data_IF_524473043591
#
_entry.id   IF_524473043591
#
_cell.length_a   1.000
_cell.length_b   1.000
_cell.length_c   1.000
_cell.angle_alpha   90.00
_cell.angle_beta   90.00
_cell.angle_gamma   90.00
#
_symmetry.space_group_name_H-M   'P 1'
#
loop_
_entity.id
_entity.type
_entity.pdbx_description
1 polymer ?
#
# COMPACT_ATOMS: atom_id res chain seq x y z
N UNK A 1 47.90 -36.57 -12.71
CA UNK A 1 48.74 -37.55 -11.88
C UNK A 1 49.08 -36.70 -11.01
N UNK A 2 49.35 -37.54 -9.37
CA UNK A 2 49.68 -37.58 -8.31
C UNK A 2 50.18 -36.08 -7.70
N UNK A 3 49.66 -35.24 -6.93
CA UNK A 3 50.34 -34.87 -5.98
C UNK A 3 50.55 -35.71 -4.72
N UNK A 4 51.34 -35.82 -3.88
CA UNK A 4 51.96 -36.31 -2.90
C UNK A 4 51.24 -36.11 -1.26
N UNK A 5 50.90 -36.77 -0.91
CA UNK A 5 50.86 -37.37 0.85
C UNK A 5 52.04 -37.52 0.82
N UNK A 6 52.70 -37.68 2.22
CA UNK A 6 52.36 -37.60 3.74
C UNK A 6 53.76 -37.03 4.11
N UNK A 7 53.74 -36.17 5.46
CA UNK A 7 54.41 -36.41 6.73
C UNK A 7 53.48 -36.78 8.10
N UNK A 8 53.61 -37.57 8.47
CA UNK A 8 53.56 -38.29 9.68
C UNK A 8 53.93 -37.43 11.03
N UNK A 9 52.73 -36.80 12.10
CA UNK A 9 53.48 -36.74 13.00
C UNK A 9 51.95 -37.20 13.99
N UNK A 10 52.03 -38.55 14.52
CA UNK A 10 51.43 -38.84 15.68
C UNK A 10 52.17 -38.57 16.90
N UNK A 11 51.14 -39.02 18.53
CA UNK A 11 51.63 -39.35 19.52
C UNK A 11 51.28 -38.03 20.56
N UNK A 12 50.29 -38.17 21.12
CA UNK A 12 49.48 -38.11 22.19
C UNK A 12 50.13 -37.66 23.39
N UNK A 13 49.25 -36.83 24.25
CA UNK A 13 49.26 -36.63 25.78
C UNK A 13 48.06 -35.50 25.96
N UNK A 14 46.69 -35.79 26.16
CA UNK A 14 45.86 -35.92 27.15
C UNK A 14 46.32 -34.51 28.12
N UNK A 15 45.56 -33.47 28.62
CA UNK A 15 45.00 -33.13 29.58
C UNK A 15 43.77 -32.31 29.65
N UNK A 16 42.86 -32.69 30.00
CA UNK A 16 41.48 -32.45 30.26
C UNK A 16 41.35 -30.52 30.52
N UNK A 17 40.43 -29.91 30.13
CA UNK A 17 40.00 -28.81 30.56
C UNK A 17 38.65 -28.32 29.94
N UNK A 18 37.54 -28.71 30.89
CA UNK A 18 36.58 -27.54 30.56
C UNK A 18 35.35 -27.84 29.23
N UNK A 19 34.25 -28.31 30.36
CA UNK A 19 32.81 -28.13 29.32
C UNK A 19 32.49 -26.71 29.56
N UNK A 20 32.06 -25.86 28.13
CA UNK A 20 31.32 -24.74 28.06
C UNK A 20 30.31 -25.01 27.15
N UNK A 21 29.14 -25.67 27.92
CA UNK A 21 27.61 -25.48 26.90
C UNK A 21 27.14 -23.94 27.25
N UNK A 22 27.41 -23.71 25.90
CA UNK A 22 26.46 -22.42 25.79
C UNK A 22 25.69 -22.71 24.54
N UNK A 23 24.14 -23.08 24.87
CA UNK A 23 23.26 -22.84 24.53
C UNK A 23 22.85 -21.35 23.50
N UNK A 24 22.58 -20.75 22.75
CA UNK A 24 21.06 -19.79 22.39
C UNK A 24 21.02 -19.52 21.22
N UNK A 25 19.93 -20.54 20.32
CA UNK A 25 19.51 -19.92 19.35
C UNK A 25 18.90 -18.43 19.76
N UNK A 26 19.51 -17.67 18.91
CA UNK A 26 18.73 -16.63 19.05
C UNK A 26 17.43 -16.24 17.93
N UNK A 27 16.62 -16.87 17.55
CA UNK A 27 15.55 -16.58 16.59
C UNK A 27 15.13 -15.14 16.68
N UNK A 28 15.96 -14.42 16.00
CA UNK A 28 14.88 -12.84 16.17
C UNK A 28 14.08 -12.36 15.80
N UNK A 29 13.04 -13.03 16.67
CA UNK A 29 11.62 -12.43 16.65
C UNK A 29 11.46 -11.05 16.83
N UNK A 30 11.75 -10.46 15.46
CA UNK A 30 11.15 -8.98 15.43
C UNK A 30 9.56 -8.84 15.96
N UNK A 31 9.41 -7.95 17.26
CA UNK A 31 8.06 -7.69 17.43
C UNK A 31 7.28 -6.82 16.33
N UNK A 32 6.17 -8.01 15.64
CA UNK A 32 5.36 -7.43 15.06
C UNK A 32 5.14 -5.78 15.56
N UNK A 33 4.90 -4.90 15.15
CA UNK A 33 4.46 -3.60 15.52
C UNK A 33 3.23 -4.10 15.96
N UNK A 34 2.27 -3.42 17.28
CA UNK A 34 1.08 -3.18 17.00
C UNK A 34 0.24 -2.95 15.70
N UNK A 35 -0.62 -4.19 14.97
CA UNK A 35 -1.37 -3.49 13.97
C UNK A 35 -2.28 -2.78 14.71
N UNK A 36 -2.41 -1.71 14.18
CA UNK A 36 -3.53 -0.52 14.21
C UNK A 36 -4.48 -1.24 14.36
N UNK A 37 -5.46 -1.59 15.00
CA UNK A 37 -6.55 -2.74 14.92
C UNK A 37 -7.67 -0.84 13.81
N UNK A 38 -7.37 -1.99 12.10
CA UNK A 38 -8.31 -1.56 11.37
C UNK A 38 -9.76 -1.86 11.71
N UNK A 39 -10.38 -0.38 11.91
CA UNK A 39 -11.71 -0.94 12.14
C UNK A 39 -12.55 -1.68 11.16
N UNK A 40 -12.74 -2.88 11.55
CA UNK A 40 -13.90 -3.83 10.39
C UNK A 40 -15.03 -3.09 11.11
N UNK A 41 -15.42 -1.97 10.11
CA UNK A 41 -16.89 -1.73 10.01
C UNK A 41 -17.07 -2.72 8.60
N UNK A 42 -17.87 -3.38 8.65
CA UNK A 42 -18.59 -4.62 7.75
C UNK A 42 -20.11 -2.99 6.88
N UNK A 43 -19.54 -2.27 7.00
CA UNK A 43 -20.48 -1.07 6.46
C UNK A 43 -19.45 0.15 5.17
N UNK A 44 -19.91 0.28 4.17
CA UNK A 44 -19.30 1.33 3.45
C UNK A 44 -19.26 2.28 3.93
N UNK A 45 -18.24 3.10 3.54
CA UNK A 45 -17.88 4.35 4.28
C UNK A 45 -18.15 5.70 3.97
N UNK A 46 -19.71 6.52 4.68
CA UNK A 46 -19.93 7.20 3.49
C UNK A 46 -18.82 8.04 3.21
N UNK A 47 -19.66 8.78 2.23
CA UNK A 47 -18.55 10.49 1.44
C UNK A 47 -18.60 11.87 2.39
N UNK A 48 -17.28 12.35 2.18
CA UNK A 48 -17.72 13.84 2.95
C UNK A 48 -17.50 14.82 1.77
N UNK A 49 -18.19 16.02 1.99
CA UNK A 49 -17.89 17.07 1.28
C UNK A 49 -17.51 17.99 1.69
N UNK A 50 -16.75 17.54 3.30
CA UNK A 50 -16.12 18.98 3.27
C UNK A 50 -14.83 17.86 3.53
N UNK A 51 -13.74 19.24 3.00
CA UNK A 51 -11.93 18.41 2.49
C UNK A 51 -11.69 18.29 3.97
N UNK A 52 -10.96 16.97 4.07
CA UNK A 52 -10.21 16.79 5.10
C UNK A 52 -8.86 17.79 5.69
N UNK A 53 -8.88 18.71 6.63
CA UNK A 53 -8.45 19.53 7.13
C UNK A 53 -6.94 18.58 7.19
N UNK A 54 -6.40 18.00 7.40
CA UNK A 54 -5.39 16.93 7.37
C UNK A 54 -4.53 17.68 5.79
N UNK A 55 -5.23 17.83 4.70
CA UNK A 55 -4.82 17.47 3.23
C UNK A 55 -4.12 19.36 3.17
N UNK A 56 -3.17 19.91 3.11
CA UNK A 56 -2.89 20.80 2.63
C UNK A 56 -2.97 21.30 1.27
N UNK A 57 -2.70 22.51 1.01
CA UNK A 57 -2.45 23.50 0.43
C UNK A 57 -1.17 24.07 -0.24
N UNK A 58 -0.67 23.64 -1.77
CA UNK A 58 -0.45 23.34 -2.82
C UNK A 58 -0.60 21.71 -2.82
N UNK A 59 -1.54 20.93 -3.84
CA UNK A 59 -0.95 19.69 -3.96
C UNK A 59 -0.31 19.95 -5.45
N UNK A 60 0.97 18.82 -5.42
CA UNK A 60 1.12 18.57 -6.59
C UNK A 60 0.69 17.27 -7.39
N UNK A 61 0.33 17.53 -8.72
CA UNK A 61 -0.01 16.87 -9.39
C UNK A 61 0.90 15.69 -10.14
N UNK A 62 0.27 14.37 -10.09
CA UNK A 62 0.54 13.52 -10.42
C UNK A 62 -0.22 12.21 -11.27
N UNK A 63 0.64 11.35 -12.09
CA UNK A 63 0.09 10.14 -12.61
C UNK A 63 0.70 8.97 -12.03
N UNK A 64 1.29 9.16 -10.84
CA UNK A 64 1.73 8.08 -9.81
C UNK A 64 0.88 7.26 -9.39
N UNK A 65 -0.11 7.16 -9.83
CA UNK A 65 -1.34 5.81 -8.69
C UNK A 65 -2.14 4.74 -9.98
N UNK A 66 -3.17 4.37 -9.27
CA UNK A 66 -4.08 3.77 -10.23
C UNK A 66 -5.44 3.12 -9.20
N UNK A 67 -6.62 3.40 -9.91
CA UNK A 67 -8.01 2.44 -9.61
C UNK A 67 -7.86 1.17 -10.56
N UNK A 68 -7.45 0.37 -9.71
CA UNK A 68 -7.67 -1.00 -10.61
C UNK A 68 -8.65 -1.65 -10.79
N UNK A 69 -9.44 -1.57 -9.85
CA UNK A 69 -10.81 -1.86 -9.70
C UNK A 69 -11.96 -1.08 -9.48
N UNK A 70 -13.36 -1.54 -9.72
CA UNK A 70 -14.20 -1.08 -8.75
C UNK A 70 -14.96 -2.22 -8.90
N UNK A 71 -16.02 -2.18 -7.70
CA UNK A 71 -16.42 -3.52 -7.73
C UNK A 71 -16.36 -5.07 -7.58
N UNK A 72 -14.79 -5.57 -7.65
CA UNK A 72 -13.78 -6.12 -7.45
C UNK A 72 -13.90 -6.88 -9.45
N UNK A 73 -14.29 -6.02 -10.52
CA UNK A 73 -13.98 -5.90 -11.71
C UNK A 73 -12.88 -4.70 -12.58
N UNK A 74 -12.11 -5.14 -13.09
CA UNK A 74 -11.51 -4.12 -13.81
C UNK A 74 -12.20 -3.01 -14.12
N UNK A 75 -11.22 -2.06 -13.65
CA UNK A 75 -11.92 -0.26 -14.08
C UNK A 75 -11.43 0.07 -15.30
N UNK A 76 -12.38 -0.02 -15.84
CA UNK A 76 -12.42 1.42 -16.81
C UNK A 76 -12.09 2.82 -17.50
N UNK A 77 -11.80 3.20 -18.03
CA UNK A 77 -11.75 4.70 -18.34
C UNK A 77 -13.27 5.52 -17.71
N UNK A 78 -14.65 5.21 -17.69
CA UNK A 78 -15.48 5.17 -17.32
C UNK A 78 -15.95 3.65 -16.20
N UNK A 79 -16.43 3.73 -15.44
CA UNK A 79 -16.99 2.16 -14.98
C UNK A 79 -18.65 2.32 -14.56
N UNK A 80 -19.33 1.72 -14.93
CA UNK A 80 -20.60 1.89 -14.65
C UNK A 80 -21.16 1.60 -12.94
N UNK A 81 -21.70 2.13 -12.46
CA UNK A 81 -22.04 1.66 -10.60
C UNK A 81 -23.67 1.58 -10.65
N UNK A 82 -23.96 0.73 -10.61
CA UNK A 82 -25.96 0.72 -10.55
C UNK A 82 -26.00 0.70 -8.90
N UNK A 83 -25.19 0.00 -8.04
CA UNK A 83 -25.44 0.08 -6.75
C UNK A 83 -24.50 1.43 -6.14
N UNK A 84 -24.96 2.37 -5.44
CA UNK A 84 -24.24 3.10 -5.04
C UNK A 84 -24.25 2.98 -3.29
N UNK A 85 -24.92 2.17 -2.65
CA UNK A 85 -24.84 1.95 -1.42
C UNK A 85 -23.29 1.82 -1.60
N UNK A 86 -22.86 0.34 -1.83
CA UNK A 86 -21.17 -0.06 -1.41
C UNK A 86 -20.73 -0.51 -2.56
N UNK A 87 -19.72 0.62 -3.11
CA UNK A 87 -18.67 0.59 -4.19
C UNK A 87 -17.29 -0.01 -3.31
N UNK A 88 -16.85 -0.93 -3.99
CA UNK A 88 -15.47 -1.45 -4.02
C UNK A 88 -14.59 -0.82 -4.60
N UNK A 89 -13.63 -0.21 -4.25
CA UNK A 89 -12.35 0.26 -4.84
C UNK A 89 -11.13 -0.19 -3.98
N UNK A 90 -10.31 -0.44 -5.37
CA UNK A 90 -8.82 -0.61 -5.27
C UNK A 90 -7.64 -0.43 -6.14
N UNK A 91 -6.92 -0.19 -5.55
CA UNK A 91 -5.59 0.23 -6.53
C UNK A 91 -4.16 0.25 -6.08
N UNK A 92 -3.24 0.87 -6.27
CA UNK A 92 -1.91 1.33 -5.63
C UNK A 92 -1.34 2.98 -5.66
N UNK A 93 -1.15 3.31 -4.84
CA UNK A 93 -1.02 4.84 -4.56
C UNK A 93 0.57 5.20 -4.09
N UNK A 94 1.88 5.51 -4.67
CA UNK A 94 3.56 5.70 -3.98
C UNK A 94 3.56 7.04 -4.53
N UNK A 95 4.54 7.36 -3.99
CA UNK A 95 5.51 8.57 -4.06
C UNK A 95 6.49 7.64 -5.12
N UNK A 96 6.34 7.31 -6.65
CA UNK A 96 7.60 6.64 -7.31
C UNK A 96 8.34 7.32 -7.04
N UNK A 97 8.77 8.45 -7.59
CA UNK A 97 10.26 9.37 -7.76
C UNK A 97 11.08 8.99 -6.48
N UNK A 98 10.39 9.23 -5.41
CA UNK A 98 11.57 8.70 -4.22
C UNK A 98 11.31 7.91 -3.71
N UNK A 99 10.49 7.14 -4.15
CA UNK A 99 10.25 5.16 -3.65
C UNK A 99 9.53 5.05 -2.25
N UNK A 100 8.76 5.97 -2.04
CA UNK A 100 8.00 5.61 -0.77
C UNK A 100 6.67 5.78 -0.64
N UNK A 101 5.89 5.46 0.11
CA UNK A 101 4.34 4.77 0.58
C UNK A 101 4.00 6.10 1.10
N UNK A 102 2.66 6.65 0.78
CA UNK A 102 2.29 7.95 1.69
C UNK A 102 1.79 7.03 2.76
N UNK A 103 1.83 8.20 3.81
CA UNK A 103 1.35 8.29 5.35
C UNK A 103 0.19 7.99 5.31
N UNK A 104 -0.50 8.90 4.50
CA UNK A 104 -2.62 8.69 4.57
C UNK A 104 -2.53 9.18 3.01
N UNK A 105 -3.76 8.74 2.62
CA UNK A 105 -4.55 8.63 1.84
C UNK A 105 -5.81 8.87 1.44
N UNK A 106 -6.51 9.73 0.30
CA UNK A 106 -7.74 9.83 0.18
C UNK A 106 -8.25 10.06 -1.01
N UNK A 107 -8.80 9.42 -1.08
CA UNK A 107 -9.88 9.41 -2.57
C UNK A 107 -10.42 10.56 -2.33
N UNK A 108 -10.54 11.24 -3.93
CA UNK A 108 -11.13 12.75 -3.84
C UNK A 108 -12.11 12.29 -5.30
N UNK A 109 -13.31 12.40 -5.08
CA UNK A 109 -14.33 11.44 -5.94
C UNK A 109 -14.99 13.01 -6.61
N UNK A 110 -15.17 13.19 -7.73
CA UNK A 110 -16.26 14.04 -8.45
C UNK A 110 -15.20 14.91 -9.38
N UNK A 111 -16.40 16.06 -9.72
CA UNK A 111 -15.29 17.57 -10.49
C UNK A 111 -15.77 18.35 -9.63
N UNK A 112 -16.70 19.97 -9.82
CA UNK A 112 -16.82 21.33 -9.29
C UNK A 112 -17.28 20.91 -7.86
N UNK A 113 -18.00 19.86 -7.57
CA UNK A 113 -18.59 19.26 -6.33
C UNK A 113 -17.29 18.12 -6.13
N UNK A 114 -16.50 18.27 -5.19
CA UNK A 114 -16.04 17.18 -4.49
C UNK A 114 -15.99 16.43 -3.34
N UNK A 115 -15.67 15.19 -2.92
CA UNK A 115 -16.57 14.65 -1.97
C UNK A 115 -15.26 13.61 -1.53
N UNK A 116 -14.67 13.56 -0.29
CA UNK A 116 -13.37 12.48 0.46
C UNK A 116 -13.93 11.72 1.03
N UNK A 117 -13.12 10.41 0.97
CA UNK A 117 -13.19 9.28 1.84
C UNK A 117 -11.76 8.82 2.30
N UNK A 118 -11.40 8.84 3.45
CA UNK A 118 -9.57 7.91 3.85
C UNK A 118 -9.86 6.21 3.39
N UNK A 119 -8.66 6.40 2.22
CA UNK A 119 -8.56 5.17 2.19
C UNK A 119 -7.49 4.25 3.10
N UNK A 120 -7.40 2.48 3.08
CA UNK A 120 -6.72 2.00 3.81
C UNK A 120 -5.44 1.64 2.79
N UNK A 121 -4.23 2.32 3.35
CA UNK A 121 -2.83 1.65 2.35
C UNK A 121 -2.67 0.14 3.38
N UNK A 122 -1.72 -0.58 2.33
CA UNK A 122 -0.82 -1.41 3.04
C UNK A 122 -1.12 -3.31 2.27
N UNK A 123 -2.15 -2.59 1.19
CA UNK A 123 -2.07 -3.93 0.43
C UNK A 123 -1.14 -4.17 -0.70
N UNK A 124 -0.55 -5.65 -0.64
CA UNK A 124 0.29 -6.55 -1.54
C UNK A 124 0.49 -6.10 -2.64
N UNK A 125 1.35 -5.43 -3.11
CA UNK A 125 1.80 -5.11 -4.72
C UNK A 125 3.07 -5.43 -4.86
N UNK A 126 3.58 -6.85 -5.27
CA UNK A 126 4.89 -6.51 -6.00
C UNK A 126 5.01 -6.38 -6.76
N UNK A 127 3.86 -6.33 -7.86
CA UNK A 127 3.92 -5.93 -9.14
C UNK A 127 4.92 -4.42 -9.64
N UNK A 128 3.96 -3.63 -8.73
CA UNK A 128 4.53 -2.15 -8.46
C UNK A 128 5.92 -1.94 -7.93
N UNK A 129 6.60 -2.71 -6.60
CA UNK A 129 7.69 -2.82 -6.69
C UNK A 129 8.52 -3.18 -7.73
N UNK A 130 8.01 -3.93 -8.66
CA UNK A 130 8.99 -4.32 -9.90
C UNK A 130 9.19 -3.66 -10.67
N UNK A 131 7.74 -2.99 -11.31
CA UNK A 131 7.64 -1.97 -12.42
C UNK A 131 8.91 -0.69 -12.24
N UNK A 132 8.70 -0.13 -10.48
CA UNK A 132 9.38 0.97 -10.58
C UNK A 132 10.97 0.20 -10.15
N UNK A 133 11.08 -0.71 -10.05
CA UNK A 133 12.71 -0.93 -9.22
C UNK A 133 12.66 -0.53 -7.99
N UNK A 134 11.85 -0.69 -6.80
CA UNK A 134 11.84 -0.02 -5.18
C UNK A 134 11.33 -0.97 -5.15
N UNK A 135 11.74 -1.92 -4.06
CA UNK A 135 10.81 -3.14 -3.01
C UNK A 135 10.32 -2.39 -1.96
N UNK A 136 10.58 -0.98 -1.39
CA UNK A 136 9.74 -0.19 -0.50
C UNK A 136 8.32 0.04 -1.14
N UNK A 137 8.08 -0.32 -2.50
CA UNK A 137 6.49 -0.45 -2.85
C UNK A 137 5.49 -1.55 -2.70
N UNK A 138 6.58 -2.26 -1.95
CA UNK A 138 5.42 -3.84 -2.36
C UNK A 138 4.56 -3.62 -1.25
N UNK A 139 3.91 -2.72 -0.65
CA UNK A 139 3.09 -2.27 -0.09
C UNK A 139 2.32 -1.08 -0.75
N UNK A 140 2.52 -0.89 -1.81
CA UNK A 140 1.49 0.64 -1.99
C UNK A 140 0.19 0.54 -2.39
N UNK A 141 -0.48 -0.76 -2.17
CA UNK A 141 -1.65 -0.98 -2.90
C UNK A 141 -2.75 -0.54 -1.05
N UNK A 142 -3.83 0.10 -1.70
CA UNK A 142 -4.92 0.38 -1.27
C UNK A 142 -6.32 -0.48 -1.45
N UNK A 143 -7.21 -0.16 -0.83
CA UNK A 143 -8.40 -0.19 -0.56
C UNK A 143 -9.44 0.56 0.27
N UNK A 144 -10.99 0.72 -0.91
CA UNK A 144 -12.01 1.20 -0.04
C UNK A 144 -13.26 0.85 -0.30
N UNK A 145 -14.50 0.72 0.58
CA UNK A 145 -15.42 0.43 0.36
C UNK A 145 -16.27 1.41 0.63
N UNK A 146 -16.84 2.43 -0.03
CA UNK A 146 -17.67 3.63 -0.13
C UNK A 146 -19.06 3.68 -0.41
N UNK A 147 -19.58 4.71 0.27
CA UNK A 147 -20.96 4.91 -0.14
C UNK A 147 -21.02 6.33 -1.05
N UNK A 148 -21.77 5.75 -2.08
CA UNK A 148 -22.08 6.57 -3.09
C UNK A 148 -23.39 7.52 -3.29
N UNK A 149 -24.29 7.17 -2.42
CA UNK A 149 -25.72 7.20 -2.41
C UNK A 149 -25.80 8.58 -2.47
N UNK A 150 -25.06 9.47 -1.67
CA UNK A 150 -26.09 10.95 -1.80
C UNK A 150 -24.89 11.76 -2.62
N UNK A 151 -23.83 11.12 -3.81
CA UNK A 151 -23.82 11.99 -5.24
C UNK A 151 -25.11 11.53 -6.15
N UNK A 152 -24.85 12.93 -6.98
CA UNK A 152 -25.76 13.38 -7.89
C UNK A 152 -25.94 12.22 -9.09
N UNK A 153 -26.77 11.67 -10.05
CA UNK A 153 -26.01 10.90 -11.19
C UNK A 153 -25.26 11.93 -12.32
N UNK A 154 -24.58 10.53 -12.81
CA UNK A 154 -23.12 11.30 -13.82
C UNK A 154 -21.90 10.94 -13.55
N UNK A 155 -20.85 11.15 -14.37
CA UNK A 155 -19.79 10.75 -14.52
C UNK A 155 -19.38 11.47 -13.20
N UNK A 156 -18.21 10.61 -12.29
CA UNK A 156 -17.37 11.56 -11.43
C UNK A 156 -15.75 10.71 -11.45
N UNK A 157 -15.04 11.89 -11.79
CA UNK A 157 -13.54 11.15 -11.88
C UNK A 157 -13.11 10.72 -9.99
N UNK A 158 -12.29 9.73 -10.47
CA UNK A 158 -11.34 9.21 -9.61
C UNK A 158 -9.84 9.74 -9.29
N UNK A 159 -9.72 10.85 -8.20
CA UNK A 159 -8.24 11.06 -7.77
C UNK A 159 -8.06 10.78 -6.20
N UNK A 160 -6.75 10.58 -6.50
CA UNK A 160 -5.98 10.01 -5.18
C UNK A 160 -5.43 11.20 -4.62
N UNK A 161 -5.60 11.57 -3.46
CA UNK A 161 -4.34 12.70 -2.60
C UNK A 161 -3.54 11.50 -1.70
N UNK A 162 -1.93 11.67 -1.78
CA UNK A 162 -1.10 10.87 -1.21
C UNK A 162 -0.71 11.96 -0.04
N UNK A 163 -0.52 11.88 0.92
CA UNK A 163 0.25 12.47 2.27
C UNK A 163 1.50 11.63 2.26
N UNK A 164 2.42 12.45 1.79
CA UNK A 164 3.99 11.75 2.27
C UNK A 164 4.98 12.48 2.98
N UNK A 165 5.85 11.97 3.52
CA UNK A 165 7.01 12.86 4.04
C UNK A 165 8.04 13.99 2.98
N UNK A 166 7.89 13.49 1.53
CA UNK A 166 8.75 13.87 0.66
C UNK A 166 7.70 14.71 0.07
N UNK A 167 6.20 14.61 -0.69
CA UNK A 167 5.64 15.16 -1.16
C UNK A 167 3.98 15.06 -0.49
N UNK A 168 3.58 16.05 -1.04
CA UNK A 168 1.88 15.51 -0.86
C UNK A 168 1.42 16.29 -2.41
N UNK A 169 0.67 14.90 -2.83
CA UNK A 169 0.46 14.72 -4.08
C UNK A 169 -1.19 14.44 -4.50
N UNK A 170 -1.66 14.49 -5.63
CA UNK A 170 -3.00 14.82 -6.00
C UNK A 170 -2.52 13.97 -7.13
N UNK A 171 -2.75 12.25 -7.30
CA UNK A 171 -2.79 11.62 -8.73
C UNK A 171 -4.09 11.70 -9.50
N UNK A 172 -4.37 12.25 -10.61
CA UNK A 172 -5.03 11.61 -11.26
C UNK A 172 -5.23 10.29 -12.25
N UNK A 173 -5.94 9.63 -11.53
CA UNK A 173 -5.92 7.98 -11.98
C UNK A 173 -6.46 7.86 -13.58
N UNK A 174 -7.20 8.56 -14.03
CA UNK A 174 -7.93 8.67 -14.82
C UNK A 174 -8.66 7.64 -15.54
N UNK A 175 -9.54 7.66 -14.29
CA UNK A 175 -10.76 7.01 -13.88
C UNK A 175 -12.15 7.29 -13.94
N UNK A 176 -13.16 7.24 -13.99
CA UNK A 176 -14.22 7.65 -13.16
C UNK A 176 -15.34 6.63 -13.00
N UNK A 177 -16.36 6.75 -12.24
CA UNK A 177 -17.70 6.12 -12.12
C UNK A 177 -18.68 6.86 -12.52
N UNK A 178 -19.45 6.21 -13.46
CA UNK A 178 -20.45 6.95 -13.62
C UNK A 178 -22.08 5.82 -13.15
N UNK A 179 -22.85 6.88 -12.66
CA UNK A 179 -23.98 6.90 -11.90
C UNK A 179 -25.12 6.76 -12.25
N UNK A 180 -26.25 6.54 -11.68
CA UNK A 180 -27.34 6.31 -12.51
C UNK A 180 -28.56 7.61 -11.51
#
# INVERSE_FOLDING_TARGET
MAFPCSEDYSMTRILASALLACALAACSDKPAAPAVPVPTSNGATPVSAVRPAQIPEPLTITQDCSVDTVNDAVATEVTPVADKTKVRLSGWAADAVAGTLPKAAYLEIGGAKKVYVPIGLGVARPDVATHFGKPALGNAGWQATVDLSSLPAGNHELRIIQLGDAANTICDARKAVTLP
#
